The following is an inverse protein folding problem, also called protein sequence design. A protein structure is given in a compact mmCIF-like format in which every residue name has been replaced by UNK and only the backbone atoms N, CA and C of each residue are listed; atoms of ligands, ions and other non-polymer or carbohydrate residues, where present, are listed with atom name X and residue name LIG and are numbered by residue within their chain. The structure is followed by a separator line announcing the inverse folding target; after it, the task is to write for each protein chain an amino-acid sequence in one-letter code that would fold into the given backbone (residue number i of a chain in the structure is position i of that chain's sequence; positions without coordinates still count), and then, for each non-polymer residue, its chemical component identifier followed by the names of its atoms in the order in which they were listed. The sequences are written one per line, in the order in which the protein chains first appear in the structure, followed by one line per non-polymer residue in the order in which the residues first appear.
data_IF_060563670696
#
_entry.id   IF_060563670696
#
_cell.length_a   1.000
_cell.length_b   1.000
_cell.length_c   1.000
_cell.angle_alpha   90.00
_cell.angle_beta   90.00
_cell.angle_gamma   90.00
#
_symmetry.space_group_name_H-M   'P 1'
#
loop_
_entity.id
_entity.type
_entity.pdbx_description
1 polymer ?
#
# COMPACT_ATOMS: atom_id res chain seq x y z
N UNK A 1 8.68 0.98 9.97
CA UNK A 1 9.86 1.19 8.99
C UNK A 1 9.20 0.80 7.88
N UNK A 2 7.88 1.08 6.99
CA UNK A 2 7.66 0.27 5.61
C UNK A 2 7.36 0.95 4.30
N UNK A 3 8.34 2.39 4.87
CA UNK A 3 7.89 3.58 3.59
C UNK A 3 9.83 2.69 3.27
N UNK A 4 10.76 2.29 3.75
CA UNK A 4 11.48 1.79 3.06
C UNK A 4 11.51 0.77 2.12
N UNK A 5 10.44 -0.13 2.28
CA UNK A 5 10.49 -1.21 1.37
C UNK A 5 9.64 -0.91 -0.28
N UNK A 6 8.20 0.35 0.06
CA UNK A 6 7.86 0.92 -1.05
C UNK A 6 8.90 1.46 -2.10
N UNK A 7 9.49 2.57 -1.33
CA UNK A 7 10.72 3.44 -2.00
C UNK A 7 11.99 2.26 -2.88
N UNK A 8 12.50 0.73 -2.09
CA UNK A 8 13.11 -0.07 -2.68
C UNK A 8 12.47 -0.74 -4.15
N UNK A 9 11.34 -1.04 -4.00
CA UNK A 9 10.46 -1.63 -5.10
C UNK A 9 10.43 -1.02 -6.49
N UNK A 10 9.97 0.35 -6.14
CA UNK A 10 10.09 1.63 -7.03
C UNK A 10 11.85 1.72 -7.23
N UNK A 11 12.61 1.88 -6.45
CA UNK A 11 13.69 1.78 -6.71
C UNK A 11 14.83 1.15 -7.41
N UNK A 12 13.98 -0.51 -7.19
CA UNK A 12 14.45 -1.70 -7.96
C UNK A 12 14.23 -1.27 -9.27
N UNK A 13 13.03 -1.54 -9.58
CA UNK A 13 12.06 -1.32 -11.04
C UNK A 13 13.03 -0.07 -11.44
N UNK A 14 12.94 1.36 -11.15
CA UNK A 14 13.55 1.84 -11.93
C UNK A 14 15.08 1.94 -11.82
N UNK A 15 15.28 1.50 -11.18
CA UNK A 15 17.03 0.75 -11.00
C UNK A 15 17.60 -0.27 -11.98
N UNK A 16 16.57 -1.08 -11.68
CA UNK A 16 16.61 -2.18 -12.82
C UNK A 16 16.51 -1.47 -14.64
N UNK A 17 15.62 -0.61 -14.76
CA UNK A 17 15.29 -0.06 -15.94
C UNK A 17 16.81 1.30 -16.20
N UNK A 18 16.99 1.88 -15.18
CA UNK A 18 18.50 2.71 -15.23
C UNK A 18 19.30 1.95 -15.58
N UNK A 19 19.78 0.67 -14.98
CA UNK A 19 21.07 0.16 -15.12
C UNK A 19 21.19 -0.86 -16.17
N UNK A 20 20.09 -1.44 -17.42
CA UNK A 20 20.47 -1.60 -18.34
C UNK A 20 20.94 0.07 -19.57
N UNK A 21 21.63 -0.74 -20.54
CA UNK A 21 22.26 0.42 -20.98
C UNK A 21 21.18 1.19 -22.47
N UNK A 22 20.11 1.34 -21.56
CA UNK A 22 19.10 2.13 -22.27
C UNK A 22 19.49 3.59 -22.48
N UNK A 23 19.14 4.24 -23.87
CA UNK A 23 19.90 5.46 -24.11
C UNK A 23 18.94 6.37 -23.17
N UNK A 24 19.62 7.17 -22.65
CA UNK A 24 19.11 8.23 -21.67
C UNK A 24 17.71 8.49 -21.32
N UNK A 25 17.21 9.27 -22.41
CA UNK A 25 15.81 9.72 -22.46
C UNK A 25 14.86 8.51 -21.96
N UNK A 26 14.85 6.69 -21.67
CA UNK A 26 14.59 6.10 -21.46
C UNK A 26 14.55 5.87 -20.08
N UNK A 27 15.96 5.94 -19.25
CA UNK A 27 15.83 6.27 -17.91
C UNK A 27 14.99 7.35 -17.15
N UNK A 28 15.18 8.83 -18.16
CA UNK A 28 14.36 9.86 -17.78
C UNK A 28 12.94 9.56 -18.07
N UNK A 29 12.32 8.52 -18.76
CA UNK A 29 10.96 8.46 -18.92
C UNK A 29 10.64 7.62 -18.02
N UNK A 30 11.51 6.15 -17.57
CA UNK A 30 10.91 5.69 -16.89
C UNK A 30 10.94 6.30 -14.95
N UNK A 31 11.64 6.88 -14.93
CA UNK A 31 11.41 8.40 -13.69
C UNK A 31 10.53 9.48 -14.05
N UNK A 32 10.11 9.73 -15.09
CA UNK A 32 8.51 10.49 -14.80
C UNK A 32 7.63 9.86 -14.62
N UNK A 33 7.49 8.53 -15.25
CA UNK A 33 6.32 7.70 -15.46
C UNK A 33 6.30 7.09 -13.77
N UNK A 34 7.25 7.09 -12.83
CA UNK A 34 7.35 6.54 -11.70
C UNK A 34 6.61 7.71 -10.85
N UNK A 35 6.84 8.78 -10.65
CA UNK A 35 7.03 9.96 -10.10
C UNK A 35 5.17 10.69 -10.48
N UNK A 36 4.73 10.35 -11.73
CA UNK A 36 3.21 10.03 -12.08
C UNK A 36 2.73 9.38 -11.49
N UNK A 37 2.97 8.10 -11.01
CA UNK A 37 2.76 6.89 -10.81
C UNK A 37 2.29 6.80 -9.17
N UNK A 38 3.14 7.28 -8.55
CA UNK A 38 2.67 7.99 -7.25
C UNK A 38 1.84 8.99 -6.85
N UNK A 39 1.81 10.34 -7.95
CA UNK A 39 1.13 11.31 -8.08
C UNK A 39 0.11 11.48 -8.72
N UNK A 40 -1.09 9.81 -8.86
CA UNK A 40 -1.94 9.80 -9.01
C UNK A 40 -2.67 9.00 -7.95
N UNK A 41 -1.91 9.07 -6.57
CA UNK A 41 -2.55 8.45 -5.17
C UNK A 41 -3.42 9.87 -4.79
N UNK A 42 -2.36 10.86 -4.65
CA UNK A 42 -2.94 12.08 -4.13
C UNK A 42 -3.60 13.03 -4.72
N UNK A 43 -3.66 12.66 -6.43
CA UNK A 43 -4.54 13.19 -6.92
C UNK A 43 -6.34 12.47 -7.25
N UNK A 44 -6.23 10.76 -7.27
CA UNK A 44 -7.83 10.10 -7.54
C UNK A 44 -8.05 9.41 -6.21
N UNK A 45 -6.81 9.35 -5.00
CA UNK A 45 -7.47 8.46 -4.16
C UNK A 45 -7.75 9.16 -2.68
N UNK A 46 -7.99 10.57 -3.30
CA UNK A 46 -8.13 11.56 -2.05
C UNK A 46 -8.84 12.27 -2.60
N UNK A 47 -10.06 12.47 -1.50
CA UNK A 47 -11.29 13.17 -1.92
C UNK A 47 -11.46 14.33 -0.76
N UNK A 48 -11.99 15.52 -1.44
CA UNK A 48 -12.66 16.81 -0.49
C UNK A 48 -14.11 16.51 -0.15
N UNK A 49 -14.42 16.62 0.95
CA UNK A 49 -15.22 16.48 1.04
C UNK A 49 -16.34 17.84 1.59
N UNK A 50 -17.43 18.11 1.93
CA UNK A 50 -18.12 18.98 2.03
C UNK A 50 -17.89 20.37 3.39
N UNK A 51 -17.71 19.53 4.05
CA UNK A 51 -17.01 19.90 5.27
C UNK A 51 -15.33 20.30 5.67
N UNK A 52 -14.88 20.06 4.63
CA UNK A 52 -13.39 20.18 4.09
C UNK A 52 -12.64 19.55 4.71
N UNK A 53 -12.94 18.33 5.06
CA UNK A 53 -12.01 17.45 4.93
C UNK A 53 -11.50 16.35 3.74
N UNK A 54 -10.26 15.68 4.26
CA UNK A 54 -9.63 14.50 3.23
C UNK A 54 -9.79 13.65 3.47
N UNK A 55 -10.29 12.45 2.55
CA UNK A 55 -11.04 11.38 3.23
C UNK A 55 -10.12 10.57 1.88
N UNK A 56 -9.43 9.02 1.87
CA UNK A 56 -8.91 8.28 1.43
C UNK A 56 -9.72 7.39 0.82
N UNK A 57 -10.04 7.39 -0.73
CA UNK A 57 -11.00 6.28 -1.45
C UNK A 57 -10.18 5.19 -2.52
N UNK A 58 -10.47 4.19 -2.36
CA UNK A 58 -10.17 3.17 -3.18
C UNK A 58 -10.38 2.98 -4.68
N UNK A 59 -9.53 3.11 -5.52
CA UNK A 59 -9.43 3.60 -6.97
C UNK A 59 -8.50 2.02 -7.50
N UNK A 60 -9.54 1.08 -8.07
CA UNK A 60 -9.29 -0.08 -8.43
C UNK A 60 -8.19 -0.02 -9.86
N UNK A 61 -7.68 0.35 -10.05
CA UNK A 61 -6.98 0.81 -11.45
C UNK A 61 -5.55 1.38 -11.45
N UNK A 62 -6.12 2.19 -10.52
CA UNK A 62 -4.56 3.08 -9.78
C UNK A 62 -3.81 2.06 -9.35
N UNK A 63 -4.33 1.37 -8.19
CA UNK A 63 -3.94 -0.01 -7.28
C UNK A 63 -3.13 -0.82 -8.12
N UNK A 64 -3.82 -1.14 -9.70
CA UNK A 64 -3.35 -1.93 -10.81
C UNK A 64 -1.63 -1.20 -10.97
N UNK A 65 -1.83 0.24 -10.92
CA UNK A 65 -0.40 1.04 -12.29
C UNK A 65 0.52 1.20 -11.19
N UNK A 66 0.12 1.21 -9.51
CA UNK A 66 1.02 1.63 -8.39
C UNK A 66 1.39 0.47 -7.61
N UNK A 67 1.08 -1.10 -8.02
CA UNK A 67 1.30 -1.98 -7.21
C UNK A 67 0.46 -2.38 -6.23
N UNK A 68 -0.65 -1.28 -5.52
CA UNK A 68 -1.31 -1.37 -4.60
C UNK A 68 -1.79 -0.06 -3.77
N UNK A 69 -0.93 0.75 -4.46
CA UNK A 69 -1.05 2.12 -3.35
C UNK A 69 -2.52 3.01 -3.49
N UNK A 70 -3.30 2.18 -4.71
CA UNK A 70 -4.57 2.85 -5.32
C UNK A 70 -5.69 2.40 -3.79
N UNK A 71 -5.39 1.49 -3.39
CA UNK A 71 -6.61 1.06 -2.21
C UNK A 71 -6.27 1.75 -0.88
N UNK A 72 -6.17 3.29 -1.32
CA UNK A 72 -5.98 4.18 -0.07
C UNK A 72 -7.00 4.68 0.81
N UNK A 73 -8.10 3.80 0.12
CA UNK A 73 -9.45 4.20 1.80
C UNK A 73 -9.14 3.30 2.58
N UNK A 74 -9.01 2.00 1.98
CA UNK A 74 -8.78 0.93 3.64
C UNK A 74 -7.09 1.18 4.14
N UNK A 75 -5.63 1.76 3.17
CA UNK A 75 -4.78 2.21 4.07
C UNK A 75 -5.55 2.92 5.07
N UNK A 76 -6.21 4.01 4.77
CA UNK A 76 -6.16 5.42 5.79
C UNK A 76 -6.77 4.65 7.09
N UNK A 77 -7.88 3.38 6.86
CA UNK A 77 -8.51 2.80 7.87
C UNK A 77 -7.53 1.68 8.90
N UNK A 78 -6.37 1.25 8.04
CA UNK A 78 -5.74 0.38 8.52
C UNK A 78 -4.38 0.67 7.98
N UNK A 79 -3.61 1.70 8.68
CA UNK A 79 -2.34 2.26 7.99
C UNK A 79 -1.02 1.33 8.57
N UNK A 80 -1.28 0.53 9.53
CA UNK A 80 0.02 -0.95 9.87
C UNK A 80 -0.45 -1.98 9.24
N UNK A 81 -1.23 -2.22 8.78
CA UNK A 81 -1.69 -3.41 7.96
C UNK A 81 -0.44 -3.38 6.24
N UNK A 82 0.23 -4.48 6.64
CA UNK A 82 0.94 -4.79 5.46
C UNK A 82 -0.14 -4.59 3.90
N UNK A 83 -0.99 -5.40 4.17
CA UNK A 83 -1.74 -5.22 2.90
C UNK A 83 -2.87 -4.21 2.95
N UNK A 84 -2.60 -3.44 1.56
CA UNK A 84 -3.60 -1.80 1.38
C UNK A 84 -5.00 -2.35 0.84
N UNK A 85 -5.15 -3.43 0.37
CA UNK A 85 -6.69 -3.97 -0.11
C UNK A 85 -7.71 -4.08 0.81
N UNK A 86 -8.99 -3.74 0.48
CA UNK A 86 -9.99 -4.75 1.39
C UNK A 86 -10.50 -6.63 0.72
N UNK A 87 -10.21 -6.78 1.85
CA UNK A 87 -10.42 -8.42 1.35
C UNK A 87 -9.54 -9.20 1.05
N UNK A 88 -9.91 -10.81 0.69
CA UNK A 88 -8.59 -11.66 -0.41
C UNK A 88 -9.02 -11.41 -1.78
N UNK A 89 -9.67 -10.42 -2.57
CA UNK A 89 -9.33 -10.34 -3.86
C UNK A 89 -8.76 -9.27 -4.40
N UNK A 90 -8.53 -8.01 -3.62
CA UNK A 90 -7.81 -7.14 -4.36
C UNK A 90 -6.22 -7.64 -4.90
N UNK A 91 -5.65 -7.19 -5.97
CA UNK A 91 -4.40 -7.03 -6.40
C UNK A 91 -3.92 -6.14 -5.61
N UNK A 92 -2.62 -6.81 -5.03
CA UNK A 92 -1.69 -5.41 -3.95
C UNK A 92 -0.42 -6.41 -4.61
N UNK A 93 0.34 -6.42 -5.27
CA UNK A 93 2.04 -6.36 -5.41
C UNK A 93 2.56 -5.94 -4.39
N UNK A 94 2.65 -4.76 -3.41
CA UNK A 94 3.57 -4.43 -2.86
C UNK A 94 3.46 -5.87 -1.09
N UNK A 95 2.05 -5.81 -0.99
CA UNK A 95 1.68 -7.13 0.13
C UNK A 95 2.55 -8.44 -0.42
N UNK A 96 2.41 -8.39 -1.64
CA UNK A 96 2.98 -9.94 -2.38
C UNK A 96 4.60 -10.05 -1.82
N UNK A 97 5.42 -9.20 -2.52
CA UNK A 97 6.24 -8.66 -2.16
C UNK A 97 6.88 -9.31 -0.54
N UNK A 98 5.75 -7.85 -0.36
CA UNK A 98 6.63 -8.62 1.49
C UNK A 98 6.23 -9.96 2.11
N UNK A 99 5.13 -10.06 1.72
CA UNK A 99 4.83 -12.00 2.09
C UNK A 99 6.21 -13.06 1.55
N UNK A 100 7.05 -12.39 0.11
CA UNK A 100 7.95 -13.25 -0.01
C UNK A 100 8.92 -13.19 0.49
N UNK A 101 9.24 -11.54 0.99
CA UNK A 101 10.60 -11.23 1.88
C UNK A 101 9.90 -11.95 3.44
N UNK A 102 8.69 -11.27 3.69
CA UNK A 102 8.75 -12.75 5.20
C UNK A 102 8.90 -13.88 4.78
N UNK A 103 8.48 -15.15 3.97
CA UNK A 103 8.66 -16.32 4.12
C UNK A 103 10.62 -16.72 3.86
N UNK A 104 11.11 -15.13 3.05
CA UNK A 104 12.64 -15.91 3.00
C UNK A 104 13.49 -15.52 3.95
N UNK A 105 12.63 -14.81 5.23
CA UNK A 105 13.21 -13.87 6.76
C UNK A 105 13.67 -13.41 6.78
N UNK A 106 13.83 -12.43 5.56
CA UNK A 106 13.81 -11.04 5.42
C UNK A 106 13.05 -10.00 5.84
N UNK A 107 12.44 -10.23 6.02
CA UNK A 107 11.46 -8.86 7.02
C UNK A 107 10.60 -9.73 7.83
N UNK A 108 10.05 -9.32 8.91
CA UNK A 108 9.55 -10.06 10.29
C UNK A 108 8.71 -8.76 11.15
N UNK A 109 8.02 -9.55 11.81
CA UNK A 109 6.58 -8.76 12.16
C UNK A 109 5.46 -7.88 11.36
N UNK A 110 5.01 -9.19 10.14
CA UNK A 110 4.46 -8.10 9.27
C UNK A 110 3.29 -8.01 9.56
N UNK A 111 2.36 -6.75 10.07
CA UNK A 111 0.59 -7.14 9.86
C UNK A 111 0.06 -7.31 9.05
N UNK A 112 -0.40 -8.41 9.29
CA UNK A 112 -1.33 -8.96 7.86
C UNK A 112 -2.98 -8.64 8.16
N UNK A 113 -3.89 -8.58 7.28
CA UNK A 113 -4.83 -8.46 7.11
C UNK A 113 -5.73 -9.18 8.32
N UNK A 114 -6.65 -8.92 8.86
CA UNK A 114 -7.33 -9.82 10.06
C UNK A 114 -8.32 -10.60 9.30
N UNK A 115 -8.37 -11.92 9.41
CA UNK A 115 -9.33 -13.00 8.95
C UNK A 115 -10.64 -12.67 9.75
N UNK A 116 -11.89 -12.55 8.69
CA UNK A 116 -13.05 -12.29 8.92
C UNK A 116 -13.52 -13.22 9.90
N UNK A 117 -12.87 -14.31 10.63
CA UNK A 117 -13.38 -15.50 11.42
C UNK A 117 -13.01 -14.85 12.62
N UNK A 118 -12.00 -14.29 12.30
CA UNK A 118 -11.66 -13.66 14.02
C UNK A 118 -11.93 -12.61 14.79
N UNK A 119 -12.66 -11.36 13.87
CA UNK A 119 -13.62 -10.48 13.65
C UNK A 119 -14.90 -10.75 14.86
N UNK A 120 -15.36 -12.19 15.05
CA UNK A 120 -16.59 -12.18 15.60
C UNK A 120 -16.12 -12.50 16.83
N UNK A 121 -14.94 -12.75 17.03
CA UNK A 121 -14.56 -13.36 18.58
C UNK A 121 -14.09 -12.45 19.77
N UNK A 122 -13.93 -10.99 19.49
CA UNK A 122 -13.80 -9.86 20.40
C UNK A 122 -14.94 -9.74 21.48
N UNK A 123 -14.65 -10.67 22.59
CA UNK A 123 -16.10 -10.20 23.94
C UNK A 123 -15.69 -8.77 24.08
N UNK A 124 -16.81 -8.51 24.59
CA UNK A 124 -16.53 -6.93 25.30
C UNK A 124 -16.03 -7.67 25.95
N UNK A 125 -15.08 -6.43 26.43
CA UNK A 125 -14.07 -5.68 27.50
C UNK A 125 -14.55 -5.42 28.55
N UNK A 126 -15.10 -6.04 29.69
CA UNK A 126 -15.88 -5.37 30.70
C UNK A 126 -14.92 -4.12 31.55
N UNK A 127 -15.28 -3.46 30.87
CA UNK A 127 -15.41 -2.02 31.64
C UNK A 127 -15.52 -1.42 32.82
N UNK A 128 -15.00 -1.69 33.74
CA UNK A 128 -14.91 -1.44 35.59
C UNK A 128 -16.16 -1.04 36.21
N UNK A 129 -16.48 -1.32 37.11
CA UNK A 129 -17.32 -0.50 38.24
C UNK A 129 -16.12 0.28 38.55
N UNK A 130 -16.78 1.80 38.42
CA UNK A 130 -16.15 2.92 39.61
C UNK A 130 -17.40 2.87 40.34
N UNK A 131 -17.07 3.06 41.78
CA UNK A 131 -18.14 3.45 42.54
C UNK A 131 -17.87 5.11 42.87
#
# INVERSE_FOLDING_TARGET
ELWLCDVFAVDVFNGILGSLPLPGHMTLLAFCLSLHAESLINSYCHKWTANGSCVGVDVRWVALVNAGEGWHGYHHKEPSCAYHGHGSSGFDLTYTVICALERLGLVHGVCHPRSKATSAASKPSKAAKLE
#
